data_IF_808288798820
#
_entry.id   IF_808288798820
#
_cell.length_a   1.000
_cell.length_b   1.000
_cell.length_c   1.000
_cell.angle_alpha   90.00
_cell.angle_beta   90.00
_cell.angle_gamma   90.00
#
_symmetry.space_group_name_H-M   'P 1'
#
loop_
_entity.id
_entity.type
_entity.pdbx_description
1 polymer ?
#
# COMPACT_ATOMS: atom_id res chain seq x y z
N UNK A 1 5.55 -34.89 14.24
CA UNK A 1 6.41 -34.04 14.12
C UNK A 1 5.54 -32.43 14.00
N UNK A 2 6.56 -31.39 13.82
CA UNK A 2 6.62 -30.11 14.04
C UNK A 2 5.76 -29.61 12.78
N UNK A 3 4.86 -29.54 12.69
CA UNK A 3 4.16 -28.51 10.87
C UNK A 3 4.92 -27.46 10.59
N UNK A 4 5.30 -26.32 11.26
CA UNK A 4 6.45 -25.58 11.49
C UNK A 4 7.23 -26.16 10.52
N UNK A 5 7.65 -27.20 10.05
CA UNK A 5 9.36 -27.55 9.54
C UNK A 5 9.02 -26.63 8.23
N UNK A 6 7.78 -27.53 7.57
CA UNK A 6 7.31 -26.89 6.03
C UNK A 6 7.75 -26.00 5.83
N UNK A 7 6.93 -24.59 6.82
CA UNK A 7 6.89 -23.34 6.83
C UNK A 7 9.22 -22.57 6.46
N UNK A 8 9.64 -23.78 7.80
CA UNK A 8 11.07 -23.65 8.02
C UNK A 8 11.55 -23.60 6.36
N UNK A 9 11.19 -25.15 6.05
CA UNK A 9 12.15 -25.50 4.74
C UNK A 9 11.90 -24.38 3.32
N UNK A 10 10.82 -23.75 3.33
CA UNK A 10 10.56 -23.00 2.52
C UNK A 10 11.70 -21.69 2.78
N UNK A 11 11.47 -20.96 3.54
CA UNK A 11 12.65 -20.22 4.38
C UNK A 11 14.05 -20.65 3.88
N UNK A 12 14.34 -21.68 4.44
CA UNK A 12 15.81 -22.22 4.35
C UNK A 12 16.48 -22.57 2.93
N UNK A 13 15.23 -23.23 1.97
CA UNK A 13 15.84 -23.29 0.67
C UNK A 13 15.81 -21.81 0.19
N UNK A 14 14.93 -20.92 0.16
CA UNK A 14 15.67 -19.88 -0.21
C UNK A 14 16.49 -18.92 0.30
N UNK A 15 17.19 -18.97 1.58
CA UNK A 15 17.92 -18.17 2.05
C UNK A 15 19.15 -18.74 1.87
N UNK A 16 19.55 -20.24 1.91
CA UNK A 16 20.47 -20.85 1.60
C UNK A 16 20.51 -21.25 0.46
N UNK A 17 19.90 -21.14 -0.48
CA UNK A 17 20.14 -21.07 -2.49
C UNK A 17 20.34 -22.83 -2.99
N UNK A 18 18.90 -23.23 -1.86
CA UNK A 18 19.45 -24.84 -1.54
C UNK A 18 17.76 -25.44 -2.50
N UNK A 19 17.92 -26.03 -3.25
CA UNK A 19 16.86 -26.92 -4.07
C UNK A 19 16.44 -27.94 -3.44
N UNK A 20 15.20 -28.06 -2.47
CA UNK A 20 15.01 -29.23 -1.85
C UNK A 20 14.82 -30.48 -2.82
N UNK A 21 15.11 -32.18 -2.65
CA UNK A 21 14.93 -32.99 -3.55
C UNK A 21 13.88 -33.44 -3.25
N UNK A 22 13.22 -34.35 -4.79
CA UNK A 22 12.08 -34.97 -4.51
C UNK A 22 11.36 -35.27 -3.54
N UNK A 23 11.77 -36.17 -2.67
CA UNK A 23 11.35 -36.59 -1.47
C UNK A 23 10.75 -35.92 -0.72
N UNK A 24 11.73 -35.18 -0.33
CA UNK A 24 11.75 -33.51 0.52
C UNK A 24 10.06 -33.06 -0.12
N UNK A 25 10.47 -32.74 -1.02
CA UNK A 25 8.68 -31.81 -1.59
C UNK A 25 7.67 -32.58 -1.34
N UNK A 26 7.62 -34.30 -1.88
CA UNK A 26 6.58 -35.06 -1.45
C UNK A 26 6.46 -34.66 0.00
N UNK A 27 7.24 -34.96 0.80
CA UNK A 27 6.83 -35.21 2.29
C UNK A 27 6.33 -33.44 2.51
N UNK A 28 6.70 -32.21 1.94
CA UNK A 28 6.76 -31.09 2.77
C UNK A 28 4.93 -30.99 1.88
N UNK A 29 4.58 -31.42 0.83
CA UNK A 29 3.89 -31.41 0.20
C UNK A 29 2.18 -31.97 0.99
N UNK A 30 2.82 -33.39 1.49
CA UNK A 30 2.26 -34.39 2.21
C UNK A 30 1.69 -33.41 4.10
N UNK A 31 2.47 -32.83 3.99
CA UNK A 31 2.28 -31.99 5.61
C UNK A 31 2.02 -30.76 5.76
N UNK A 32 2.05 -30.13 4.24
CA UNK A 32 1.86 -28.78 4.55
C UNK A 32 0.46 -28.13 4.93
N UNK A 33 -0.84 -29.38 4.62
CA UNK A 33 -2.49 -28.68 4.97
C UNK A 33 -2.43 -28.83 6.38
N UNK A 34 -1.30 -29.56 7.61
CA UNK A 34 -0.88 -29.30 8.92
C UNK A 34 -0.58 -28.05 9.41
N UNK A 35 0.24 -27.23 8.39
CA UNK A 35 0.49 -25.83 8.92
C UNK A 35 -0.53 -24.84 9.10
N UNK A 36 -1.74 -25.14 8.87
CA UNK A 36 -2.92 -24.55 9.44
C UNK A 36 -3.64 -24.30 10.69
N UNK A 37 -2.74 -25.32 11.40
CA UNK A 37 -3.07 -25.94 13.03
C UNK A 37 -1.99 -25.46 13.93
N UNK A 38 -0.74 -24.90 13.12
CA UNK A 38 0.60 -23.90 13.89
C UNK A 38 -0.15 -23.14 14.68
N UNK A 39 0.39 -22.79 15.85
CA UNK A 39 0.36 -21.07 16.43
C UNK A 39 0.68 -20.11 15.69
N UNK A 40 -0.22 -19.01 15.32
CA UNK A 40 -0.09 -18.52 13.67
C UNK A 40 1.39 -17.49 14.27
N UNK A 41 1.54 -17.35 15.85
CA UNK A 41 2.66 -16.37 15.99
C UNK A 41 3.90 -16.58 15.41
N UNK A 42 4.13 -18.19 15.69
CA UNK A 42 5.14 -18.95 14.71
C UNK A 42 5.11 -18.91 13.53
N UNK A 43 4.25 -19.20 12.58
CA UNK A 43 3.99 -18.73 11.31
C UNK A 43 4.20 -17.51 10.79
N UNK A 44 4.04 -16.25 11.38
CA UNK A 44 3.97 -15.12 11.31
C UNK A 44 6.05 -14.57 11.64
N UNK A 45 6.51 -15.41 12.61
CA UNK A 45 7.50 -15.36 12.63
C UNK A 45 8.59 -15.90 11.78
N UNK A 46 8.31 -17.12 10.64
CA UNK A 46 9.00 -17.28 9.88
C UNK A 46 8.25 -16.58 8.98
N UNK A 47 7.39 -16.36 8.06
CA UNK A 47 6.82 -15.64 7.12
C UNK A 47 7.61 -14.01 7.35
N UNK A 48 7.75 -13.38 8.25
CA UNK A 48 8.63 -12.07 8.59
C UNK A 48 10.32 -12.22 7.95
N UNK A 49 10.41 -13.32 8.38
CA UNK A 49 11.68 -13.70 7.68
C UNK A 49 12.14 -14.19 5.49
N UNK A 50 11.09 -14.97 5.67
CA UNK A 50 10.72 -15.02 4.42
C UNK A 50 10.39 -13.98 3.21
N UNK A 51 9.46 -13.31 3.79
CA UNK A 51 8.92 -11.73 3.19
C UNK A 51 10.13 -10.62 2.77
N UNK A 52 11.14 -10.66 4.38
CA UNK A 52 12.09 -9.58 4.26
C UNK A 52 13.14 -10.24 3.47
N UNK A 53 13.18 -11.24 3.45
CA UNK A 53 14.68 -11.88 2.39
C UNK A 53 14.47 -11.82 1.09
N UNK A 54 15.90 -11.71 0.56
CA UNK A 54 16.45 -11.60 -0.86
C UNK A 54 15.22 -12.75 -1.82
N UNK A 55 15.00 -14.25 -1.23
CA UNK A 55 14.80 -15.06 -2.24
C UNK A 55 13.31 -15.09 -1.88
N UNK A 56 12.37 -13.84 -1.26
CA UNK A 56 10.94 -14.14 -1.26
C UNK A 56 10.06 -14.67 -2.61
N UNK A 57 10.32 -14.62 -3.77
CA UNK A 57 9.96 -14.74 -5.12
C UNK A 57 9.79 -16.39 -4.87
N UNK A 58 10.70 -16.51 -4.92
CA UNK A 58 11.20 -17.57 -5.18
C UNK A 58 10.55 -18.98 -3.62
N UNK A 59 10.61 -18.48 -2.92
CA UNK A 59 9.75 -18.93 -1.57
C UNK A 59 8.34 -19.13 -1.86
N UNK A 60 7.22 -17.91 -2.14
CA UNK A 60 6.27 -18.09 -2.96
C UNK A 60 5.89 -19.11 -3.79
N UNK A 61 7.14 -18.87 -4.86
CA UNK A 61 7.06 -19.75 -6.06
C UNK A 61 6.82 -21.33 -4.93
N UNK A 62 7.85 -21.85 -4.31
CA UNK A 62 7.85 -23.07 -3.51
C UNK A 62 6.26 -23.20 -2.86
N UNK A 63 5.99 -22.17 -1.72
CA UNK A 63 5.29 -22.08 -1.03
C UNK A 63 3.50 -22.78 -1.81
N UNK A 64 3.60 -22.21 -3.16
CA UNK A 64 2.40 -22.40 -4.08
C UNK A 64 2.66 -23.89 -4.38
N UNK A 65 3.99 -24.07 -5.00
CA UNK A 65 4.20 -25.67 -5.33
C UNK A 65 3.99 -27.05 -4.19
N UNK A 66 3.90 -26.89 -2.89
CA UNK A 66 3.67 -27.63 -2.09
C UNK A 66 2.72 -27.32 -1.27
N UNK A 67 1.52 -26.39 -1.72
CA UNK A 67 0.27 -26.31 -1.10
C UNK A 67 0.09 -25.72 -0.06
N UNK A 68 1.81 -25.22 0.67
CA UNK A 68 1.59 -24.16 1.91
C UNK A 68 0.62 -23.16 2.05
N UNK A 69 0.81 -22.06 1.05
CA UNK A 69 -0.40 -20.85 0.88
C UNK A 69 -1.34 -20.99 1.29
N UNK A 70 -2.02 -22.37 0.59
CA UNK A 70 -3.01 -22.55 0.93
C UNK A 70 -3.74 -22.53 2.75
N UNK A 71 -2.57 -23.44 3.13
CA UNK A 71 -2.83 -23.05 4.74
C UNK A 71 -2.45 -22.32 5.74
N UNK A 72 -1.22 -20.90 4.88
CA UNK A 72 -0.73 -19.90 6.07
C UNK A 72 -1.64 -18.68 5.49
N UNK A 73 -1.63 -18.34 4.36
CA UNK A 73 -2.30 -17.59 3.46
C UNK A 73 -3.11 -17.62 2.49
N UNK A 74 -4.51 -18.32 3.20
CA UNK A 74 -5.69 -18.65 2.46
C UNK A 74 -5.92 -17.40 1.27
N UNK A 75 -5.77 -16.35 1.99
CA UNK A 75 -6.24 -15.07 1.00
C UNK A 75 -5.46 -14.77 -0.30
N UNK A 76 -3.81 -15.09 0.20
CA UNK A 76 -2.75 -14.99 -1.09
C UNK A 76 -3.48 -15.91 -2.07
N UNK A 77 -3.79 -17.03 -1.69
CA UNK A 77 -4.04 -18.02 -2.51
C UNK A 77 -5.30 -18.05 -3.06
N UNK A 78 -6.78 -17.46 -2.81
CA UNK A 78 -7.61 -17.04 -3.14
C UNK A 78 -7.54 -16.48 -4.57
N UNK A 79 -6.55 -15.68 -5.09
CA UNK A 79 -6.04 -14.91 -5.69
C UNK A 79 -6.02 -15.75 -7.14
N UNK A 80 -5.92 -17.01 -7.62
CA UNK A 80 -5.25 -17.48 -8.43
C UNK A 80 -6.62 -17.56 -9.39
N UNK A 81 -6.04 -17.30 -10.45
CA UNK A 81 -7.37 -17.88 -11.41
C UNK A 81 -8.83 -16.61 -11.45
N UNK A 82 -8.32 -15.61 -10.70
CA UNK A 82 -9.12 -14.51 -10.70
C UNK A 82 -8.89 -13.90 -11.87
N UNK A 83 -9.70 -13.79 -13.37
CA UNK A 83 -9.59 -12.59 -14.13
C UNK A 83 -9.19 -11.42 -14.32
N UNK A 84 -8.30 -10.95 -14.49
CA UNK A 84 -8.51 -9.42 -14.54
C UNK A 84 -9.24 -8.88 -15.72
N UNK A 85 -9.06 -7.41 -16.08
CA UNK A 85 -9.72 -6.44 -17.23
C UNK A 85 -8.53 -6.62 -18.13
N UNK A 86 -8.60 -6.25 -19.73
CA UNK A 86 -7.66 -6.58 -20.72
C UNK A 86 -6.17 -5.64 -20.26
N UNK A 87 -5.98 -4.62 -19.20
CA UNK A 87 -5.20 -4.39 -19.29
C UNK A 87 -3.49 -4.75 -18.69
N UNK A 88 -4.22 -5.74 -17.72
CA UNK A 88 -3.42 -7.10 -17.23
C UNK A 88 -3.48 -8.65 -18.18
N UNK A 89 -1.72 -9.03 -17.80
CA UNK A 89 -1.81 -10.39 -19.14
C UNK A 89 -1.87 -11.39 -18.44
N UNK A 90 -2.08 -11.56 -16.85
CA UNK A 90 -2.21 -12.59 -15.92
C UNK A 90 -3.37 -12.08 -14.85
N UNK A 91 -3.64 -13.77 -14.25
CA UNK A 91 -4.46 -13.43 -12.99
C UNK A 91 -3.92 -12.55 -11.99
N UNK A 92 -5.24 -12.24 -10.90
CA UNK A 92 -4.54 -11.57 -9.73
C UNK A 92 -3.49 -12.24 -8.89
N UNK A 93 -3.08 -13.34 -8.84
CA UNK A 93 -1.96 -13.81 -7.86
C UNK A 93 -0.50 -13.42 -8.71
N UNK A 94 -0.20 -14.00 -10.18
CA UNK A 94 0.58 -13.61 -10.55
C UNK A 94 1.01 -11.90 -10.99
N UNK A 95 -0.23 -11.16 -11.18
CA UNK A 95 0.07 -9.76 -11.30
C UNK A 95 0.70 -9.69 -9.66
N UNK A 96 0.05 -9.94 -8.50
CA UNK A 96 0.21 -9.57 -6.97
C UNK A 96 1.91 -9.83 -6.77
N UNK A 97 2.55 -10.79 -7.28
CA UNK A 97 3.94 -11.24 -6.93
C UNK A 97 4.72 -10.37 -8.43
N UNK A 98 4.36 -10.00 -9.26
CA UNK A 98 4.74 -9.14 -9.95
C UNK A 98 5.48 -7.65 -9.55
N UNK A 99 4.16 -7.04 -8.75
CA UNK A 99 4.06 -5.71 -8.00
C UNK A 99 5.00 -5.80 -6.62
N UNK A 100 5.46 -7.34 -6.26
CA UNK A 100 5.81 -7.63 -4.89
C UNK A 100 7.39 -7.39 -5.61
N UNK A 101 8.14 -8.32 -6.37
CA UNK A 101 8.94 -8.05 -7.14
C UNK A 101 9.31 -6.24 -7.96
N UNK A 102 8.63 -5.64 -8.25
CA UNK A 102 8.50 -4.27 -8.51
C UNK A 102 8.77 -3.24 -7.51
N UNK A 103 8.08 -3.76 -5.92
CA UNK A 103 8.35 -2.76 -4.82
C UNK A 103 10.21 -3.32 -4.97
N UNK A 104 10.08 -4.66 -4.91
CA UNK A 104 11.40 -4.76 -4.25
C UNK A 104 12.75 -4.55 -5.06
N UNK A 105 12.41 -4.16 -6.51
CA UNK A 105 12.86 -3.27 -7.69
C UNK A 105 13.69 -1.75 -6.85
N UNK A 106 12.00 -1.40 -6.63
CA UNK A 106 12.24 0.00 -6.58
C UNK A 106 12.92 0.30 -4.81
N UNK A 107 13.27 -0.79 -4.04
CA UNK A 107 13.44 -0.68 -2.49
C UNK A 107 15.02 -0.69 -3.30
N UNK A 108 15.78 -1.36 -4.16
CA UNK A 108 16.68 -1.50 -4.16
C UNK A 108 17.68 -0.39 -5.31
N UNK A 109 16.79 -0.08 -5.75
CA UNK A 109 17.02 1.75 -6.33
C UNK A 109 15.61 2.43 -6.63
N UNK A 110 15.63 2.98 -5.65
CA UNK A 110 14.86 4.33 -5.94
C UNK A 110 14.61 5.16 -6.74
N UNK A 111 16.20 5.76 -6.49
CA UNK A 111 16.72 6.84 -7.73
C UNK A 111 16.46 6.27 -9.45
N UNK A 112 16.51 5.61 -9.79
CA UNK A 112 16.16 5.02 -10.97
C UNK A 112 14.48 5.34 -11.65
N UNK A 113 13.92 5.86 -10.80
CA UNK A 113 12.63 6.05 -10.48
C UNK A 113 12.65 7.73 -10.43
N UNK A 114 12.73 8.24 -8.59
CA UNK A 114 11.95 9.09 -8.74
C UNK A 114 13.46 9.88 -8.63
N UNK A 115 14.65 10.42 -8.91
CA UNK A 115 16.23 10.77 -9.37
C UNK A 115 16.90 10.29 -8.35
N UNK A 116 18.09 10.28 -8.07
CA UNK A 116 19.35 9.89 -7.37
C UNK A 116 19.10 11.06 -6.09
N UNK A 117 18.83 12.48 -6.14
CA UNK A 117 18.25 13.27 -5.06
C UNK A 117 17.34 12.64 -3.83
N UNK A 118 16.40 11.74 -4.46
CA UNK A 118 15.35 11.56 -3.29
C UNK A 118 15.75 9.98 -2.88
N UNK A 119 16.46 9.67 -3.15
CA UNK A 119 16.72 7.95 -3.17
C UNK A 119 17.52 8.37 -2.22
N UNK A 120 18.64 8.72 -1.08
CA UNK A 120 18.59 8.40 0.16
C UNK A 120 17.36 8.99 1.26
N UNK A 121 16.91 9.82 0.91
CA UNK A 121 15.13 9.94 1.73
C UNK A 121 14.35 8.83 1.94
N UNK A 122 14.26 8.49 0.44
CA UNK A 122 13.21 7.34 0.50
C UNK A 122 13.82 5.60 1.30
N UNK A 123 15.46 5.36 1.29
CA UNK A 123 15.86 4.30 1.78
C UNK A 123 15.81 4.62 3.36
N UNK A 124 16.25 6.17 3.95
CA UNK A 124 16.00 6.60 5.28
C UNK A 124 14.54 6.12 5.73
N UNK A 125 13.53 6.22 5.23
CA UNK A 125 11.87 6.36 5.50
C UNK A 125 12.32 4.78 5.52
N UNK A 126 12.22 3.78 4.49
CA UNK A 126 11.68 2.77 4.14
C UNK A 126 12.80 1.75 5.54
N UNK A 127 13.63 1.94 6.20
CA UNK A 127 14.15 1.54 7.28
C UNK A 127 13.91 1.76 8.23
N UNK A 128 12.63 3.19 8.45
CA UNK A 128 12.73 3.25 9.73
C UNK A 128 12.09 2.20 10.37
N UNK A 129 12.07 1.80 11.61
CA UNK A 129 11.54 0.78 12.47
C UNK A 129 10.04 0.99 12.64
N UNK A 130 8.98 -0.08 12.17
CA UNK A 130 7.63 0.22 12.02
C UNK A 130 7.09 -0.62 13.28
N UNK A 131 7.10 -1.82 13.88
CA UNK A 131 6.72 -2.55 14.74
C UNK A 131 6.74 -3.73 14.34
N UNK A 132 6.75 -5.42 15.32
CA UNK A 132 7.02 -6.17 15.38
C UNK A 132 8.54 -6.60 15.04
N UNK A 133 9.42 -6.07 15.16
CA UNK A 133 11.17 -6.12 14.66
C UNK A 133 10.78 -6.01 13.15
N UNK A 134 10.02 -5.37 12.71
CA UNK A 134 10.09 -4.70 10.77
C UNK A 134 9.75 -3.19 11.05
N UNK A 135 11.07 -2.96 9.41
CA UNK A 135 10.65 -1.90 9.33
C UNK A 135 9.59 -1.25 7.89
N UNK A 136 9.46 -0.44 7.38
CA UNK A 136 8.39 0.68 6.43
C UNK A 136 8.67 -0.40 5.18
N UNK A 137 10.13 -0.93 5.13
CA UNK A 137 10.18 -1.56 3.12
C UNK A 137 9.63 -3.21 3.85
N UNK A 138 9.72 -3.71 4.85
CA UNK A 138 9.05 -5.03 5.11
C UNK A 138 7.23 -4.65 4.71
N UNK A 139 7.21 -3.36 5.68
CA UNK A 139 5.53 -3.25 5.17
C UNK A 139 5.06 -3.11 3.72
N UNK A 140 5.95 -2.38 3.26
CA UNK A 140 5.46 -1.85 1.57
C UNK A 140 5.26 -3.37 1.02
N UNK A 141 6.51 -4.46 1.08
CA UNK A 141 6.31 -5.59 0.97
C UNK A 141 5.08 -6.36 1.04
N UNK A 142 4.83 -6.70 1.87
CA UNK A 142 3.21 -7.30 3.17
C UNK A 142 2.31 -6.11 2.05
N UNK A 143 2.27 -4.95 1.83
CA UNK A 143 1.49 -4.09 1.23
C UNK A 143 1.19 -4.56 -0.34
N UNK A 144 2.40 -4.74 -0.82
CA UNK A 144 2.78 -5.46 -2.13
C UNK A 144 1.50 -6.85 -2.15
N UNK A 145 1.93 -7.92 -1.64
CA UNK A 145 1.28 -8.79 -1.60
C UNK A 145 -0.02 -8.93 -1.07
N UNK A 146 -0.68 -7.08 -0.34
CA UNK A 146 -2.34 -7.72 -0.05
C UNK A 146 -3.07 -6.37 -0.76
N UNK A 147 -2.53 -5.51 -1.36
CA UNK A 147 -3.06 -4.74 -2.07
C UNK A 147 -4.67 -5.02 -2.76
N UNK A 148 -4.36 -5.93 -3.63
CA UNK A 148 -5.42 -6.62 -4.10
C UNK A 148 -5.94 -7.87 -3.65
N UNK A 149 -5.94 -8.32 -3.00
CA UNK A 149 -6.66 -9.20 -1.54
C UNK A 149 -7.56 -9.60 -1.58
N UNK A 150 -8.90 -8.40 -1.89
CA UNK A 150 -10.25 -8.22 -1.76
C UNK A 150 -10.66 -8.49 -3.18
N UNK A 151 -9.82 -8.60 -4.33
CA UNK A 151 -10.52 -8.95 -5.68
C UNK A 151 -11.01 -9.80 -5.84
N UNK A 152 -10.94 -11.11 -5.31
CA UNK A 152 -12.03 -12.13 -5.46
C UNK A 152 -13.59 -11.81 -4.97
N UNK A 153 -13.52 -11.18 -3.42
CA UNK A 153 -14.63 -10.78 -2.93
C UNK A 153 -15.90 -9.43 -3.50
N UNK A 154 -14.59 -8.85 -4.68
CA UNK A 154 -15.04 -7.88 -4.80
C UNK A 154 -15.51 -8.25 -6.60
N UNK A 155 -15.63 -9.21 -7.09
CA UNK A 155 -15.38 -8.86 -8.50
C UNK A 155 -17.22 -9.20 -8.92
N UNK A 156 -17.00 -8.26 -9.86
CA UNK A 156 -18.25 -8.13 -10.76
C UNK A 156 -18.26 -7.97 -12.05
N UNK A 157 -19.22 -7.89 -12.77
CA UNK A 157 -18.72 -7.43 -13.99
C UNK A 157 -19.87 -6.47 -15.05
N UNK A 158 -19.73 -6.06 -15.74
CA UNK A 158 -19.83 -5.04 -16.60
C UNK A 158 -20.95 -5.77 -17.86
N UNK A 159 -21.86 -4.79 -17.99
CA UNK A 159 -22.36 -5.18 -19.35
C UNK A 159 -21.73 -6.07 -20.73
N UNK A 160 -20.45 -5.04 -20.64
CA UNK A 160 -19.60 -6.27 -21.70
C UNK A 160 -18.58 -7.64 -21.42
N UNK A 161 -19.44 -8.15 -19.98
CA UNK A 161 -19.25 -8.99 -19.93
C UNK A 161 -17.67 -8.85 -18.72
N UNK A 162 -17.06 -7.68 -19.19
CA UNK A 162 -15.57 -7.64 -18.47
C UNK A 162 -15.53 -7.32 -16.76
N UNK A 163 -14.67 -7.86 -16.06
CA UNK A 163 -14.32 -7.98 -14.98
C UNK A 163 -14.58 -6.45 -13.93
N UNK A 164 -14.95 -6.30 -13.06
CA UNK A 164 -14.84 -4.96 -12.25
C UNK A 164 -14.47 -5.65 -10.67
N UNK A 165 -14.00 -4.43 -10.06
CA UNK A 165 -13.37 -5.08 -8.66
C UNK A 165 -14.02 -3.20 -7.92
N UNK A 166 -14.81 -3.33 -7.52
CA UNK A 166 -15.43 -2.18 -7.63
C UNK A 166 -15.29 -1.89 -5.79
N UNK A 167 -14.61 -1.00 -5.41
CA UNK A 167 -14.45 -1.23 -3.63
C UNK A 167 -13.43 -1.65 -2.94
N UNK A 168 -12.54 -2.97 -4.07
CA UNK A 168 -11.51 -3.64 -3.41
C UNK A 168 -10.39 -2.93 -2.69
N UNK A 169 -10.21 -1.74 -2.60
CA UNK A 169 -9.61 -0.93 -2.04
C UNK A 169 -10.06 -1.19 -0.14
N UNK A 170 -11.33 -0.74 -0.19
CA UNK A 170 -11.65 -0.87 1.00
C UNK A 170 -12.13 -2.17 1.77
N UNK A 171 -12.64 -3.02 1.43
CA UNK A 171 -12.65 -4.40 1.42
C UNK A 171 -11.16 -4.51 1.90
N UNK A 172 -10.73 -4.73 1.04
CA UNK A 172 -8.81 -5.13 1.02
C UNK A 172 -7.99 -4.70 2.47
N UNK A 173 -8.32 -3.51 2.48
CA UNK A 173 -8.10 -3.32 3.89
C UNK A 173 -8.40 -3.46 5.23
N UNK A 174 -9.61 -3.78 5.23
CA UNK A 174 -10.28 -4.54 6.57
C UNK A 174 -9.90 -6.16 6.09
N UNK A 175 -9.90 -6.84 4.87
CA UNK A 175 -9.03 -8.26 4.86
C UNK A 175 -7.78 -7.95 5.40
N UNK A 176 -6.83 -7.48 5.08
CA UNK A 176 -5.31 -6.90 5.18
C UNK A 176 -4.92 -6.86 6.90
N UNK A 177 -6.26 -6.67 7.29
CA UNK A 177 -6.41 -6.41 8.71
C UNK A 177 -6.72 -7.44 9.36
N UNK A 178 -7.70 -9.02 9.45
CA UNK A 178 -8.11 -9.80 9.07
C UNK A 178 -6.89 -10.51 9.25
N UNK A 179 -6.05 -10.67 8.32
CA UNK A 179 -5.28 -11.29 7.88
C UNK A 179 -3.75 -11.37 9.13
N UNK A 180 -3.91 -9.88 8.49
CA UNK A 180 -2.66 -9.83 9.89
C UNK A 180 -3.37 -10.01 11.64
N UNK A 181 -4.46 -10.22 12.04
CA UNK A 181 -5.11 -10.38 13.19
C UNK A 181 -4.86 -11.65 13.16
N UNK A 182 -5.04 -12.31 12.46
CA UNK A 182 -4.74 -14.01 12.28
C UNK A 182 -3.54 -14.39 12.80
N UNK A 183 -2.56 -13.83 12.16
CA UNK A 183 -1.16 -13.79 12.06
C UNK A 183 -0.87 -13.22 13.53
N UNK A 184 -1.38 -12.85 14.37
CA UNK A 184 -1.05 -11.93 15.46
C UNK A 184 -0.22 -10.54 15.27
N UNK A 185 0.26 -10.14 14.15
CA UNK A 185 0.76 -9.25 14.24
C UNK A 185 0.22 -7.63 15.33
N UNK A 186 0.91 -6.79 15.15
CA UNK A 186 0.55 -6.08 16.11
C UNK A 186 -0.37 -4.49 15.38
N UNK A 187 -1.08 -3.81 16.21
CA UNK A 187 -2.17 -2.56 15.58
C UNK A 187 -0.91 -2.37 14.63
N UNK A 188 0.21 -1.35 14.98
CA UNK A 188 0.55 -0.53 14.08
C UNK A 188 1.07 -1.03 12.86
N UNK A 189 1.40 -2.25 12.99
CA UNK A 189 1.43 -2.72 11.27
C UNK A 189 0.35 -3.05 10.97
N UNK A 190 -0.44 -3.68 11.71
CA UNK A 190 -1.81 -3.53 10.79
C UNK A 190 -2.49 -2.64 10.17
N UNK A 191 -2.54 -1.40 11.05
CA UNK A 191 -2.93 -0.14 10.55
C UNK A 191 -1.73 0.36 9.33
N UNK A 192 -0.78 0.51 8.84
CA UNK A 192 0.00 0.37 8.36
C UNK A 192 -0.39 -0.24 6.76
N UNK A 193 -0.46 -1.61 7.08
CA UNK A 193 -0.21 -2.44 5.48
C UNK A 193 -1.78 -2.44 5.22
N UNK A 194 -3.06 -1.95 5.95
CA UNK A 194 -4.57 -1.69 5.61
C UNK A 194 -4.42 -0.46 5.28
N UNK A 195 -3.41 0.66 5.37
CA UNK A 195 -3.85 1.71 5.31
C UNK A 195 -3.03 1.91 3.35
N UNK A 196 -1.80 1.11 3.24
CA UNK A 196 -1.11 0.94 2.17
C UNK A 196 -2.31 0.42 1.54
N UNK A 197 -3.39 -0.93 1.42
CA UNK A 197 -4.19 -1.13 0.91
C UNK A 197 -5.16 -0.46 0.61
N UNK A 198 -5.77 0.25 1.56
CA UNK A 198 -7.18 1.27 0.93
C UNK A 198 -6.01 2.52 -0.16
N UNK A 199 -5.57 2.31 0.04
CA UNK A 199 -5.13 4.12 -0.69
C UNK A 199 -4.23 3.82 -2.15
N UNK A 200 -3.83 2.71 -2.35
CA UNK A 200 -3.11 2.01 -3.48
C UNK A 200 -3.16 2.64 -4.86
N UNK A 201 -4.73 2.66 -5.19
CA UNK A 201 -5.08 3.45 -6.23
C UNK A 201 -5.05 4.93 -6.46
N UNK A 202 -4.85 5.42 -5.61
CA UNK A 202 -5.26 7.04 -5.38
C UNK A 202 -4.26 7.64 -6.02
N UNK A 203 -2.98 7.36 -6.80
CA UNK A 203 -1.70 8.26 -7.22
C UNK A 203 -2.30 7.82 -8.70
N UNK A 204 -2.67 6.92 -8.97
CA UNK A 204 -3.56 6.47 -10.31
C UNK A 204 -4.80 7.36 -11.01
N UNK A 205 -5.44 7.57 -10.07
CA UNK A 205 -6.70 9.21 -10.01
C UNK A 205 -5.83 10.45 -9.80
N UNK A 206 -4.67 10.56 -9.60
CA UNK A 206 -4.06 11.88 -10.18
C UNK A 206 -3.54 11.73 -11.42
N UNK A 207 -3.52 10.84 -12.43
CA UNK A 207 -3.18 11.06 -13.55
C UNK A 207 -4.02 11.59 -14.70
N UNK A 208 -5.24 11.66 -13.63
CA UNK A 208 -6.30 12.52 -14.51
C UNK A 208 -7.12 13.94 -14.51
N UNK A 209 -5.95 14.14 -13.65
CA UNK A 209 -5.77 15.76 -13.18
C UNK A 209 -4.47 16.37 -13.42
N UNK A 210 -4.20 16.38 -14.96
CA UNK A 210 -2.57 16.51 -15.03
C UNK A 210 -3.32 18.07 -15.78
N UNK A 211 -2.65 19.37 -15.58
CA UNK A 211 -1.44 19.60 -14.78
C UNK A 211 -1.98 19.42 -13.16
N UNK A 212 -0.96 18.70 -12.68
CA UNK A 212 -1.56 18.30 -10.68
C UNK A 212 -0.81 19.96 -10.65
N UNK A 213 -2.78 20.30 -9.48
CA UNK A 213 -2.78 21.67 -8.92
C UNK A 213 -2.34 20.97 -7.74
N UNK A 214 -1.75 22.24 -6.83
CA UNK A 214 -1.39 22.15 -5.43
C UNK A 214 -2.58 21.42 -4.47
N UNK A 215 -3.83 21.77 -5.09
CA UNK A 215 -5.12 21.29 -4.17
C UNK A 215 -4.77 19.84 -4.33
N UNK A 216 -4.88 19.41 -5.28
CA UNK A 216 -5.17 18.02 -5.68
C UNK A 216 -4.11 17.20 -5.11
N UNK A 217 -2.50 17.58 -5.03
CA UNK A 217 -1.55 17.34 -4.29
C UNK A 217 -1.99 16.97 -3.01
N UNK A 218 -2.30 18.24 -1.98
CA UNK A 218 -2.76 18.45 -1.20
C UNK A 218 -3.42 17.21 -0.46
N UNK A 219 -4.78 17.15 -1.16
CA UNK A 219 -6.08 16.08 -1.13
C UNK A 219 -5.15 14.98 -0.46
N UNK A 220 -4.38 14.33 -1.86
CA UNK A 220 -3.38 13.13 -2.07
C UNK A 220 -2.87 12.78 -0.47
N UNK A 221 -1.85 13.91 -0.07
CA UNK A 221 -1.05 13.71 1.04
C UNK A 221 -1.64 13.52 2.02
N UNK A 222 -2.94 14.25 2.43
CA UNK A 222 -3.97 14.11 3.57
C UNK A 222 -4.06 13.12 3.34
N UNK A 223 -4.85 12.61 2.44
CA UNK A 223 -5.78 11.53 2.65
C UNK A 223 -4.80 10.40 2.69
N UNK A 224 -3.72 10.02 2.38
CA UNK A 224 -2.71 8.93 2.47
C UNK A 224 -1.79 9.09 3.88
N UNK A 225 -1.72 10.08 4.80
CA UNK A 225 -1.29 10.30 5.88
C UNK A 225 -1.61 8.65 6.76
N UNK A 226 -0.48 8.13 7.59
CA UNK A 226 0.82 8.71 7.34
C UNK A 226 1.66 7.89 6.25
N UNK A 227 1.14 7.26 5.40
CA UNK A 227 2.04 6.30 4.41
C UNK A 227 1.96 6.85 2.76
N UNK A 228 2.17 7.72 2.40
CA UNK A 228 1.90 8.82 1.81
C UNK A 228 3.18 8.17 0.67
N UNK A 229 4.61 8.46 1.44
CA UNK A 229 5.71 7.70 1.02
C UNK A 229 5.72 6.50 0.18
N UNK A 230 5.11 5.86 1.26
CA UNK A 230 5.29 4.46 0.93
C UNK A 230 3.99 3.68 -0.02
N UNK A 231 2.99 4.72 -0.16
CA UNK A 231 1.54 4.59 -0.93
C UNK A 231 1.93 4.81 -2.50
N UNK A 232 2.45 5.67 -2.52
CA UNK A 232 3.25 6.32 -4.10
C UNK A 232 4.06 5.28 -4.42
N UNK A 233 5.11 4.51 -3.20
CA UNK A 233 6.03 3.47 -4.27
C UNK A 233 5.47 2.02 -4.44
N UNK A 234 4.05 1.89 -3.79
CA UNK A 234 3.29 0.72 -4.10
C UNK A 234 2.75 1.00 -5.09
N UNK A 235 1.99 2.14 -5.64
CA UNK A 235 1.15 2.64 -6.65
C UNK A 235 2.19 2.59 -7.83
N UNK A 236 3.66 2.91 -7.76
CA UNK A 236 4.48 2.89 -8.70
C UNK A 236 4.92 1.24 -9.16
N UNK A 237 5.09 0.52 -8.12
CA UNK A 237 5.19 -0.51 -8.19
C UNK A 237 3.96 -1.72 -9.19
N UNK A 238 2.78 -1.30 -8.60
CA UNK A 238 1.57 -1.96 -9.03
C UNK A 238 1.44 -1.59 -10.54
N UNK A 239 1.53 -0.15 -11.29
CA UNK A 239 1.87 0.27 -12.65
C UNK A 239 2.83 -0.88 -13.36
N UNK A 240 4.21 -0.45 -12.65
CA UNK A 240 5.12 -0.96 -13.04
C UNK A 240 5.44 -2.96 -13.42
N UNK A 241 4.03 -3.34 -12.97
CA UNK A 241 3.82 -4.67 -13.13
C UNK A 241 2.73 -4.92 -13.86
N UNK A 242 2.44 -3.88 -14.49
CA UNK A 242 1.50 -4.19 -15.94
C UNK A 242 1.54 -4.34 -17.10
N UNK A 243 1.21 -5.52 -17.93
CA UNK A 243 1.51 -5.24 -19.07
C UNK A 243 0.52 -5.18 -20.14
N UNK A 244 -0.47 -4.53 -20.16
CA UNK A 244 -1.54 -4.69 -21.15
C UNK A 244 -1.30 -4.12 -22.49
N UNK A 245 -2.27 -3.80 -22.85
CA UNK A 245 -3.10 -2.72 -23.76
C UNK A 245 -2.31 -1.52 -23.50
N UNK A 246 -1.27 -0.91 -24.42
CA UNK A 246 -0.86 0.72 -24.15
C UNK A 246 -0.28 0.92 -22.50
N UNK A 247 0.19 -0.07 -22.26
CA UNK A 247 0.93 -0.27 -21.23
C UNK A 247 2.08 0.80 -20.56
N UNK A 248 2.76 1.25 -21.77
CA UNK A 248 3.94 1.51 -22.00
C UNK A 248 3.23 2.98 -21.64
N UNK A 249 2.42 3.85 -22.68
CA UNK A 249 1.82 5.07 -22.30
C UNK A 249 1.47 5.36 -20.76
N UNK A 250 0.70 4.24 -20.37
CA UNK A 250 0.20 4.44 -18.74
C UNK A 250 0.73 4.37 -17.51
N UNK A 251 2.61 3.58 -17.94
CA UNK A 251 2.88 3.48 -16.67
C UNK A 251 3.64 4.75 -17.17
N UNK A 252 4.28 5.48 -18.58
CA UNK A 252 4.75 6.81 -18.78
C UNK A 252 4.79 7.87 -18.08
N UNK A 253 2.73 7.84 -18.02
CA UNK A 253 2.12 9.01 -17.21
C UNK A 253 2.41 9.10 -15.93
N UNK A 254 2.04 7.71 -15.75
CA UNK A 254 1.63 7.67 -13.98
C UNK A 254 3.65 7.90 -13.44
N UNK A 255 4.56 7.27 -13.76
CA UNK A 255 5.85 7.80 -13.02
C UNK A 255 5.86 9.42 -13.15
N UNK A 256 5.43 10.24 -14.34
CA UNK A 256 5.38 11.50 -14.48
C UNK A 256 4.85 11.68 -13.21
N UNK A 257 4.05 11.96 -12.99
CA UNK A 257 2.62 11.92 -11.54
C UNK A 257 3.20 11.61 -10.44
N UNK A 258 3.80 10.46 -10.39
CA UNK A 258 4.70 9.98 -9.18
C UNK A 258 6.33 10.70 -9.05
N UNK A 259 6.69 11.51 -9.72
CA UNK A 259 7.90 12.10 -9.79
C UNK A 259 7.44 13.65 -9.20
N UNK A 260 6.33 14.08 -9.59
CA UNK A 260 6.08 15.18 -9.74
C UNK A 260 5.36 15.27 -7.57
N UNK A 261 5.08 13.84 -7.66
CA UNK A 261 4.22 13.50 -6.00
C UNK A 261 5.58 13.64 -4.73
N UNK A 262 6.42 12.66 -5.27
CA UNK A 262 6.87 11.94 -3.99
C UNK A 262 8.00 13.31 -3.46
N UNK A 263 8.60 14.16 -3.94
CA UNK A 263 9.28 15.37 -3.62
C UNK A 263 8.39 15.74 -2.28
N UNK A 264 6.88 15.95 -2.85
CA UNK A 264 6.08 16.42 -2.11
C UNK A 264 5.70 15.69 -0.28
N UNK A 265 5.83 14.43 -1.21
CA UNK A 265 5.91 13.38 -0.02
C UNK A 265 6.62 13.35 1.08
N UNK A 266 7.87 13.45 0.40
CA UNK A 266 9.00 13.48 1.46
C UNK A 266 9.08 14.79 2.02
N UNK A 267 8.97 15.70 1.74
CA UNK A 267 8.61 17.16 2.28
C UNK A 267 7.84 17.09 3.10
N UNK A 268 6.41 16.47 3.17
CA UNK A 268 4.98 16.36 3.84
C UNK A 268 5.18 15.94 4.79
N UNK A 269 5.92 14.45 5.20
CA UNK A 269 6.65 13.77 6.31
C UNK A 269 7.43 14.31 6.85
N UNK A 270 8.73 15.53 6.27
CA UNK A 270 9.55 15.74 7.06
C UNK A 270 9.16 17.17 8.07
N UNK A 271 8.04 17.48 7.51
CA UNK A 271 7.62 18.54 8.54
C UNK A 271 6.50 18.27 9.28
N UNK A 272 5.69 17.27 9.24
CA UNK A 272 5.14 16.90 10.09
C UNK A 272 3.82 17.66 10.20
N UNK A 273 3.00 17.49 11.40
CA UNK A 273 2.01 18.20 11.25
C UNK A 273 2.59 19.63 11.82
N UNK A 274 1.98 20.69 10.42
CA UNK A 274 2.03 22.33 11.20
C UNK A 274 1.39 22.95 11.80
N UNK A 275 0.94 23.73 12.62
CA UNK A 275 -0.14 24.08 13.34
C UNK A 275 -0.70 25.35 12.39
N UNK A 276 -1.79 24.93 12.94
CA UNK A 276 -3.03 25.75 12.01
C UNK A 276 -2.73 27.39 12.12
N UNK A 277 -2.98 27.86 10.87
CA UNK A 277 -3.09 29.40 10.74
C UNK A 277 -4.13 30.46 11.87
N UNK A 278 -5.30 29.61 11.70
CA UNK A 278 -5.99 29.58 13.14
C UNK A 278 -6.62 28.49 13.53
N UNK A 279 -6.84 28.47 15.07
CA UNK A 279 -7.19 27.80 15.74
C UNK A 279 -9.04 27.61 15.72
N UNK A 280 -9.19 25.97 15.61
CA UNK A 280 -10.84 25.96 15.72
C UNK A 280 -11.64 26.89 16.74
N UNK A 281 -11.44 27.27 17.84
CA UNK A 281 -11.96 27.93 18.95
C UNK A 281 -12.22 29.59 18.67
N UNK A 282 -10.81 29.82 17.96
CA UNK A 282 -10.62 31.23 17.30
C UNK A 282 -11.72 31.61 16.30
N UNK A 283 -11.49 31.01 15.14
CA UNK A 283 -12.32 30.74 14.02
C UNK A 283 -13.60 30.27 14.67
N UNK A 284 -13.80 29.96 15.31
CA UNK A 284 -15.53 29.79 16.06
C UNK A 284 -16.12 30.83 16.67
N UNK A 285 -15.41 31.47 17.39
CA UNK A 285 -15.71 32.94 17.76
C UNK A 285 -15.64 33.98 16.91
N UNK A 286 -14.94 34.36 15.75
CA UNK A 286 -14.92 35.07 14.57
C UNK A 286 -15.99 35.08 13.62
N UNK A 287 -16.27 33.99 13.44
CA UNK A 287 -17.26 33.27 12.44
C UNK A 287 -19.26 33.11 13.07
N UNK A 288 -19.15 33.43 14.52
CA UNK A 288 -20.10 32.75 15.15
C UNK A 288 -20.64 31.61 15.36
N UNK A 289 -19.81 30.66 15.22
CA UNK A 289 -20.43 29.07 14.96
C UNK A 289 -19.64 28.29 16.16
N UNK A 290 -21.15 27.27 16.02
CA UNK A 290 -20.72 26.37 17.31
C UNK A 290 -19.47 25.04 16.88
N UNK A 291 -18.68 24.64 18.01
CA UNK A 291 -18.16 23.21 17.74
C UNK A 291 -19.13 22.06 16.99
N UNK A 292 -18.21 22.05 15.83
CA UNK A 292 -18.97 20.54 14.91
C UNK A 292 -18.45 20.61 13.80
N UNK A 293 -19.23 19.46 12.86
CA UNK A 293 -18.55 18.86 11.58
C UNK A 293 -18.63 19.92 10.47
N UNK A 294 -19.24 21.84 10.49
CA UNK A 294 -19.31 22.74 9.97
C UNK A 294 -17.69 22.99 10.25
N UNK A 295 -17.32 23.65 10.87
CA UNK A 295 -16.24 24.39 11.78
C UNK A 295 -15.09 23.30 11.15
N UNK A 296 -15.05 22.01 11.58
CA UNK A 296 -13.75 21.20 10.82
C UNK A 296 -13.81 21.15 9.52
N UNK A 297 -15.06 21.17 8.80
CA UNK A 297 -14.96 21.41 7.49
C UNK A 297 -14.01 22.84 6.63
N UNK A 298 -14.35 23.71 7.25
CA UNK A 298 -14.06 24.92 7.17
C UNK A 298 -12.62 24.98 7.34
N UNK A 299 -11.96 24.04 8.71
CA UNK A 299 -10.66 24.24 9.17
C UNK A 299 -9.39 23.45 8.17
N UNK A 300 -10.34 21.91 7.56
CA UNK A 300 -9.93 21.52 6.59
C UNK A 300 -9.76 22.05 5.46
N UNK A 301 -10.67 23.34 4.86
CA UNK A 301 -10.51 24.09 3.72
C UNK A 301 -9.39 25.32 4.00
N UNK A 302 -9.65 25.32 4.58
CA UNK A 302 -8.28 26.93 4.98
C UNK A 302 -6.77 25.79 5.20
N UNK A 303 -6.65 24.60 5.65
CA UNK A 303 -5.61 23.97 5.44
C UNK A 303 -4.76 23.92 4.17
N UNK A 304 -6.28 23.62 3.43
CA UNK A 304 -6.15 22.71 2.18
C UNK A 304 -5.47 24.32 1.43
N UNK A 305 -6.52 25.58 1.14
CA UNK A 305 -6.11 27.02 0.66
C UNK A 305 -4.59 27.08 0.69
N UNK A 306 -4.67 27.18 2.53
CA UNK A 306 -3.16 27.64 2.91
C UNK A 306 -2.43 26.42 2.02
N UNK A 307 -2.11 25.32 1.83
CA UNK A 307 -0.93 24.16 1.27
C UNK A 307 -0.66 24.84 -0.13
N UNK A 308 -1.89 25.27 -0.84
CA UNK A 308 -2.08 25.80 -2.27
C UNK A 308 -1.38 27.11 -2.58
N UNK A 309 -1.19 28.25 -0.95
CA UNK A 309 -0.87 29.22 -1.09
C UNK A 309 -1.76 30.61 -1.29
N UNK A 310 -2.89 29.96 -1.35
CA UNK A 310 -3.94 31.21 -1.61
C UNK A 310 -4.21 31.52 -0.52
N UNK A 311 -4.18 31.19 1.14
CA UNK A 311 -4.47 31.76 2.21
C UNK A 311 -3.14 31.78 3.15
N UNK A 312 -2.34 32.74 3.78
CA UNK A 312 -1.12 33.04 4.13
C UNK A 312 -1.14 33.52 5.82
N UNK A 313 -2.39 34.31 6.16
CA UNK A 313 -2.31 34.90 7.35
C UNK A 313 -3.22 34.59 8.05
N UNK A 314 -3.79 33.93 9.98
CA UNK A 314 -5.16 34.04 10.18
C UNK A 314 -6.21 34.82 10.00
N UNK A 315 -5.97 36.35 9.73
CA UNK A 315 -6.88 37.32 9.07
C UNK A 315 -7.62 36.61 7.48
N UNK A 316 -6.36 36.42 6.76
CA UNK A 316 -7.19 35.76 5.45
C UNK A 316 -7.78 34.30 5.82
N UNK A 317 -7.33 33.80 6.41
CA UNK A 317 -7.75 32.52 7.00
C UNK A 317 -9.53 32.54 7.43
N UNK A 318 -9.28 33.64 8.28
CA UNK A 318 -11.35 33.80 8.76
C UNK A 318 -11.91 34.42 7.64
N UNK A 319 -11.31 35.26 6.84
CA UNK A 319 -11.92 36.04 5.55
C UNK A 319 -12.31 34.63 4.58
N UNK A 320 -11.71 34.02 4.54
CA UNK A 320 -11.64 32.87 3.15
C UNK A 320 -12.40 31.55 3.90
N UNK A 321 -12.74 31.66 4.97
CA UNK A 321 -14.25 30.26 5.77
C UNK A 321 -15.49 31.70 6.25
N UNK A 322 -15.34 32.87 5.83
CA UNK A 322 -16.66 33.65 5.83
C UNK A 322 -17.15 33.33 4.53
N UNK A 323 -16.25 33.64 3.27
CA UNK A 323 -16.96 33.21 1.80
C UNK A 323 -17.50 31.84 1.77
N UNK A 324 -16.77 31.04 2.34
CA UNK A 324 -17.03 29.90 2.25
C UNK A 324 -18.49 29.67 3.11
N UNK A 325 -19.28 30.18 4.03
CA UNK A 325 -20.34 30.45 4.37
C UNK A 325 -21.55 30.87 4.04
N UNK A 326 -20.98 31.85 3.41
CA UNK A 326 -21.87 32.76 2.56
C UNK A 326 -22.23 32.06 0.78
N UNK A 327 -21.39 31.55 0.44
CA UNK A 327 -21.83 30.26 -0.85
C UNK A 327 -21.15 30.78 -1.89
N UNK A 328 -20.22 31.48 -1.91
CA UNK A 328 -19.19 32.07 -2.77
C UNK A 328 -17.96 31.08 -3.32
#
# INVERSE_FOLDING_TARGET
>A
DDPLRVVRLVRLAAQLALEPDAETIALARATAPAAARVAQERVFAELKRIVAGDGVIASLALMDEIGLTESVLPELHALHGVEQNRYHHADVHTHTIEVLAQAIALQADPGAVFGAEHAAAIDALLAEPLADEVDRGFALRLGALLHDVAKPATLGRRGDGSPTFLGHDRAGAELARDVLTRLKASEKLKAHVAALTRHHLRLGFLVHETPLTRRALYRYLKASEPVEVDVTLLSVADRLATRGHKAQEAIAKHLDVAREVMPAALQWRAQGRRPPLVRGGELAAALELHNGPELGRLLGEIDEARFAGDVTTPEEAVAFAARLLEGD
#
